data_IF_761134892939
#
_entry.id   IF_761134892939
#
_cell.length_a   1.000
_cell.length_b   1.000
_cell.length_c   1.000
_cell.angle_alpha   90.00
_cell.angle_beta   90.00
_cell.angle_gamma   90.00
#
_symmetry.space_group_name_H-M   'P 1'
#
loop_
_entity.id
_entity.type
_entity.pdbx_description
1 polymer ?
#
# COMPACT_ATOMS: atom_id res chain seq x y z
N UNK A 1 9.79 4.88 -8.55
CA UNK A 1 8.40 4.55 -9.40
C UNK A 1 8.09 3.29 -9.44
N UNK A 2 6.38 3.17 -8.90
CA UNK A 2 6.31 1.45 -8.61
C UNK A 2 6.28 0.68 -9.75
N UNK A 3 6.55 -0.57 -9.82
CA UNK A 3 6.04 -1.29 -11.09
C UNK A 3 5.72 -2.31 -10.61
N UNK A 4 4.95 -3.39 -11.46
CA UNK A 4 4.46 -4.22 -12.04
C UNK A 4 6.26 -5.71 -11.57
N UNK A 5 5.92 -6.66 -10.45
CA UNK A 5 6.79 -7.35 -10.20
C UNK A 5 7.33 -6.95 -8.46
N UNK A 6 7.27 -5.43 -8.47
CA UNK A 6 7.56 -4.97 -7.09
C UNK A 6 7.56 -5.69 -5.65
N UNK A 7 7.99 -6.14 -5.03
CA UNK A 7 7.70 -6.85 -3.93
C UNK A 7 8.26 -6.50 -2.25
N UNK A 8 7.22 -6.02 -1.45
CA UNK A 8 6.96 -5.67 -0.74
C UNK A 8 7.04 -5.99 0.67
N UNK A 9 7.76 -6.37 2.03
CA UNK A 9 7.46 -7.23 3.17
C UNK A 9 6.75 -6.23 4.08
N UNK A 10 5.33 -6.80 4.51
CA UNK A 10 4.44 -5.70 5.45
C UNK A 10 5.02 -6.25 7.08
N UNK A 11 4.24 -5.86 7.65
CA UNK A 11 4.62 -6.03 9.20
C UNK A 11 4.29 -7.35 9.71
N UNK A 12 3.03 -8.10 9.47
CA UNK A 12 2.98 -9.55 9.28
C UNK A 12 3.89 -10.47 8.88
N UNK A 13 4.87 -9.89 8.18
CA UNK A 13 5.89 -10.78 7.86
C UNK A 13 5.64 -11.22 6.09
N UNK A 14 4.85 -11.09 6.06
CA UNK A 14 4.02 -11.18 4.26
C UNK A 14 4.83 -10.61 3.57
N UNK A 15 5.22 -11.29 2.19
CA UNK A 15 5.47 -10.20 1.18
C UNK A 15 4.37 -9.92 -0.28
N UNK A 16 4.25 -8.81 -0.12
CA UNK A 16 3.45 -8.66 -1.40
C UNK A 16 4.19 -7.96 -2.42
N UNK A 17 3.83 -8.38 -4.21
CA UNK A 17 3.67 -8.59 -4.99
C UNK A 17 2.95 -7.43 -5.89
N UNK A 18 2.88 -6.50 -6.29
CA UNK A 18 2.54 -5.73 -7.25
C UNK A 18 2.25 -6.18 -8.38
N UNK A 19 1.11 -6.64 -8.66
CA UNK A 19 0.55 -6.92 -10.21
C UNK A 19 -0.17 -5.75 -11.34
N UNK A 20 -0.48 -5.17 -10.85
CA UNK A 20 -0.76 -4.23 -11.83
C UNK A 20 -1.56 -2.77 -11.33
N UNK A 21 -1.50 -1.82 -11.67
CA UNK A 21 -2.17 -0.28 -11.18
C UNK A 21 -3.61 -0.79 -11.23
N UNK A 22 -4.44 -0.27 -10.43
CA UNK A 22 -5.88 0.44 -10.36
C UNK A 22 -6.98 1.01 -10.75
N UNK A 23 -5.44 2.56 -11.06
CA UNK A 23 -6.55 3.71 -11.71
C UNK A 23 -5.77 3.89 -13.18
N UNK A 24 -6.36 4.28 -13.58
CA UNK A 24 -6.05 5.32 -15.13
C UNK A 24 -5.68 6.08 -15.52
N UNK A 25 -4.42 6.84 -14.63
CA UNK A 25 -3.66 7.72 -14.81
C UNK A 25 -2.00 7.32 -14.14
N UNK A 26 -0.90 8.19 -15.02
CA UNK A 26 -0.12 7.19 -14.26
C UNK A 26 0.76 7.90 -13.32
N UNK A 27 -0.23 8.58 -12.53
CA UNK A 27 -0.03 8.81 -11.00
C UNK A 27 -0.30 7.75 -10.03
N UNK A 28 -0.73 6.48 -10.39
CA UNK A 28 -1.30 5.76 -9.67
C UNK A 28 -0.70 5.01 -8.43
N UNK A 29 -1.54 6.03 -7.37
CA UNK A 29 -0.95 5.03 -5.61
C UNK A 29 -1.17 3.65 -5.30
N UNK A 30 -2.56 3.06 -6.27
CA UNK A 30 -3.57 2.19 -5.60
C UNK A 30 -3.12 0.80 -6.82
N UNK A 31 -2.77 -0.35 -6.58
CA UNK A 31 -1.96 -1.32 -7.12
C UNK A 31 -2.99 -2.58 -6.53
N UNK A 32 -3.27 -3.37 -7.67
CA UNK A 32 -3.53 -5.03 -7.56
C UNK A 32 -2.55 -5.87 -6.84
N UNK A 33 -2.37 -6.23 -6.00
CA UNK A 33 -1.20 -7.00 -5.34
C UNK A 33 -1.33 -8.47 -4.85
N UNK A 34 -0.44 -9.35 -4.69
CA UNK A 34 -0.83 -10.89 -4.15
C UNK A 34 0.07 -10.92 -3.06
N UNK A 35 -0.33 -12.17 -1.92
CA UNK A 35 0.81 -12.91 -1.55
C UNK A 35 1.76 -13.70 -2.66
N UNK A 36 3.13 -12.92 -2.65
CA UNK A 36 4.39 -13.83 -3.67
C UNK A 36 4.49 -15.29 -3.18
N UNK A 37 4.49 -15.83 -1.49
CA UNK A 37 4.19 -17.30 -1.58
C UNK A 37 3.33 -17.79 -2.08
N UNK A 38 1.91 -16.89 -1.91
CA UNK A 38 0.78 -17.70 -2.11
C UNK A 38 0.04 -16.92 -2.98
N UNK A 39 -0.08 -17.06 -4.66
CA UNK A 39 -0.56 -15.98 -5.39
C UNK A 39 -1.99 -16.58 -5.53
N UNK A 40 -2.78 -16.97 -4.45
CA UNK A 40 -4.05 -17.11 -4.11
C UNK A 40 -4.46 -16.18 -3.60
N UNK A 41 -4.23 -15.18 -2.36
CA UNK A 41 -4.07 -14.04 -1.84
C UNK A 41 -4.56 -12.71 -2.57
N UNK A 42 -5.41 -12.31 -3.04
CA UNK A 42 -5.59 -10.84 -3.52
C UNK A 42 -5.69 -9.48 -2.44
N UNK A 43 -4.86 -8.82 -2.64
CA UNK A 43 -4.55 -7.59 -1.98
C UNK A 43 -5.05 -6.10 -2.54
N UNK A 44 -5.46 -4.90 -2.47
CA UNK A 44 -5.01 -3.58 -2.35
C UNK A 44 -4.37 -3.05 -1.72
N UNK A 45 -2.66 -2.99 -2.84
CA UNK A 45 -2.09 -2.23 -1.59
C UNK A 45 -1.95 -0.56 -2.24
N UNK A 46 -2.08 0.64 -1.31
CA UNK A 46 -1.90 1.49 -1.62
C UNK A 46 -0.70 2.56 -0.60
N UNK A 47 -0.28 3.36 -1.72
CA UNK A 47 1.03 4.02 -1.26
C UNK A 47 0.52 5.97 -1.28
N UNK A 48 1.35 6.39 -0.65
CA UNK A 48 1.48 8.06 -0.89
C UNK A 48 1.16 8.06 -2.13
N UNK A 49 0.03 9.37 -2.63
CA UNK A 49 0.19 10.36 -4.06
C UNK A 49 1.49 11.09 -4.39
N UNK A 50 1.75 10.60 -5.98
CA UNK A 50 2.87 11.93 -6.09
C UNK A 50 2.56 13.40 -5.97
N UNK A 51 1.30 13.75 -5.40
CA UNK A 51 1.38 15.45 -4.57
C UNK A 51 1.61 15.25 -3.61
N UNK A 52 1.19 14.56 -2.55
CA UNK A 52 1.71 14.60 -1.02
C UNK A 52 3.41 14.82 -0.72
N UNK A 53 3.57 15.36 -0.06
CA UNK A 53 4.89 16.03 0.68
C UNK A 53 5.89 15.03 0.77
N UNK A 54 6.43 14.13 0.07
CA UNK A 54 7.49 13.55 0.97
C UNK A 54 8.36 14.20 1.79
N UNK A 55 8.87 15.49 1.99
CA UNK A 55 9.72 15.86 2.83
C UNK A 55 9.46 16.11 4.68
N UNK A 56 7.71 15.86 4.10
CA UNK A 56 7.09 15.90 5.59
C UNK A 56 6.26 14.56 5.85
N UNK A 57 7.17 13.58 5.16
CA UNK A 57 6.97 12.05 5.40
C UNK A 57 5.36 11.84 4.81
N UNK A 58 5.08 12.81 3.84
CA UNK A 58 3.45 12.21 3.44
C UNK A 58 2.24 12.30 4.29
N UNK A 59 1.80 13.82 4.96
CA UNK A 59 1.27 14.00 5.66
C UNK A 59 -0.47 13.40 5.27
N UNK A 60 -0.82 13.71 4.33
CA UNK A 60 -1.97 13.20 3.93
C UNK A 60 -1.98 11.56 4.26
N UNK A 61 -1.36 11.03 3.43
CA UNK A 61 -1.23 9.62 3.42
C UNK A 61 -1.07 8.92 5.06
N UNK A 62 -0.06 9.57 6.13
CA UNK A 62 -0.40 9.38 7.14
C UNK A 62 -1.67 9.60 8.03
N UNK A 63 -2.50 10.41 7.43
CA UNK A 63 -3.71 10.71 7.76
C UNK A 63 -4.90 10.30 7.88
N UNK A 64 -4.47 9.73 6.52
CA UNK A 64 -5.83 8.64 5.76
C UNK A 64 -5.19 7.19 6.67
N UNK A 65 -3.61 6.88 7.12
CA UNK A 65 -3.52 5.43 7.49
C UNK A 65 -3.94 5.21 9.48
N UNK A 66 -3.98 6.34 9.75
CA UNK A 66 -4.58 6.90 11.26
C UNK A 66 -5.73 6.83 11.14
N UNK A 67 -6.74 7.02 10.30
CA UNK A 67 -8.32 7.22 10.38
C UNK A 67 -8.67 5.76 9.85
N UNK A 68 -7.87 4.86 9.11
CA UNK A 68 -8.29 3.50 8.92
C UNK A 68 -7.98 2.90 10.13
N UNK A 69 -6.97 3.09 10.74
CA UNK A 69 -6.59 2.29 12.53
C UNK A 69 -7.53 2.48 13.15
N UNK A 70 -8.61 3.95 13.46
CA UNK A 70 -8.93 4.36 14.03
C UNK A 70 -10.56 3.72 14.11
N UNK A 71 -10.39 3.21 12.83
CA UNK A 71 -11.88 2.55 12.02
C UNK A 71 -11.75 0.98 11.36
N UNK A 72 -10.66 0.56 12.43
CA UNK A 72 -10.63 -1.07 12.16
C UNK A 72 -11.65 -1.95 12.35
N UNK A 73 -12.39 -1.81 13.47
CA UNK A 73 -13.75 -2.41 13.66
C UNK A 73 -15.00 -2.43 13.40
N UNK A 74 -14.90 -1.37 12.45
CA UNK A 74 -16.52 -1.00 12.18
C UNK A 74 -16.43 -2.31 10.73
N UNK A 75 -17.83 -2.91 11.02
CA UNK A 75 -17.87 -3.82 9.98
C UNK A 75 -17.63 -3.32 8.08
N UNK A 76 -18.40 -2.33 8.14
CA UNK A 76 -18.81 -1.65 7.01
C UNK A 76 -17.49 -0.90 6.40
N UNK A 77 -16.46 -0.83 6.98
CA UNK A 77 -15.36 -0.03 6.55
C UNK A 77 -14.21 -1.08 6.07
N UNK A 78 -13.58 -0.91 5.30
CA UNK A 78 -12.13 -2.13 4.52
C UNK A 78 -11.57 -2.04 5.37
N UNK A 79 -11.24 -3.27 5.67
CA UNK A 79 -9.85 -3.44 6.88
C UNK A 79 -9.12 -3.40 6.35
N UNK A 80 -7.77 -2.54 7.29
CA UNK A 80 -6.24 -2.53 6.98
C UNK A 80 -5.94 -3.60 7.65
N UNK A 81 -5.68 -4.31 6.31
CA UNK A 81 -5.28 -5.87 6.52
C UNK A 81 -3.20 -6.21 6.95
N UNK A 82 -2.56 -5.06 6.78
CA UNK A 82 -1.23 -4.89 7.24
C UNK A 82 -0.72 -3.32 6.97
N UNK A 83 0.54 -3.33 6.82
CA UNK A 83 1.31 -1.98 6.77
C UNK A 83 2.56 -2.39 6.08
N UNK A 84 3.34 -2.13 5.47
CA UNK A 84 4.46 -2.52 4.98
C UNK A 84 5.64 -0.53 5.13
N UNK A 85 6.25 -1.25 5.70
CA UNK A 85 7.10 0.27 6.23
C UNK A 85 8.28 0.73 5.17
N UNK A 86 8.47 2.35 5.39
CA UNK A 86 8.95 3.07 4.75
C UNK A 86 10.46 2.11 4.31
N UNK A 87 11.09 1.56 5.59
CA UNK A 87 12.06 1.17 5.29
C UNK A 87 12.50 0.07 3.71
N UNK A 88 11.27 -0.46 3.21
CA UNK A 88 11.36 -1.59 2.84
C UNK A 88 10.88 -0.72 1.32
N UNK A 89 10.45 0.27 1.23
CA UNK A 89 10.71 1.04 -0.12
C UNK A 89 11.23 0.80 -0.74
N UNK A 90 11.05 0.87 -2.38
CA UNK A 90 12.24 1.36 -3.11
C UNK A 90 13.24 2.40 -2.96
N UNK A 91 14.01 3.02 -2.19
CA UNK A 91 15.37 3.96 -2.42
C UNK A 91 15.40 4.34 -3.79
N UNK A 92 15.33 5.26 -4.24
CA UNK A 92 15.86 6.09 -5.75
C UNK A 92 17.19 5.45 -6.26
#
# INVERSE_FOLDING_TARGET
MLSAGDAFRGERGLTYRLVRPLGSDSRNNVWYAVDASRETSQYIAKGPSDGDDKSREWPAFQHELDMQKLYVKAPTIRELVDFVPSSEWPVP
#
